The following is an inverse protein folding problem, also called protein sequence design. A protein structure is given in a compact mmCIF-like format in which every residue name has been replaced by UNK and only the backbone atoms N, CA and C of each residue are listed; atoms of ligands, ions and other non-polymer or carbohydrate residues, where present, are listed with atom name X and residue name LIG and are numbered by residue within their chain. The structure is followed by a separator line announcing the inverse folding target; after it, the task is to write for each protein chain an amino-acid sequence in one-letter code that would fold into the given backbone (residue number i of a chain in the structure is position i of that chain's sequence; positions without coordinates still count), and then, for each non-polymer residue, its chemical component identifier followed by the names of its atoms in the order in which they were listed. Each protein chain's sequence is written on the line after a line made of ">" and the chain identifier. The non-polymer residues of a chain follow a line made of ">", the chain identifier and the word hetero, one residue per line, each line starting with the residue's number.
data_IF_435068433098
#
_entry.id   IF_435068433098
#
_cell.length_a   1.000
_cell.length_b   1.000
_cell.length_c   1.000
_cell.angle_alpha   90.00
_cell.angle_beta   90.00
_cell.angle_gamma   90.00
#
_symmetry.space_group_name_H-M   'P 1'
#
loop_
_entity.id
_entity.type
_entity.pdbx_description
1 polymer ?
#
# COMPACT_ATOMS: atom_id res chain seq x y z
N UNK A 1 1.37 32.62 -30.39
CA UNK A 1 1.42 33.10 -29.23
C UNK A 1 -0.03 32.78 -28.39
N UNK A 2 -0.89 32.36 -28.12
CA UNK A 2 -1.95 31.72 -27.20
C UNK A 2 -1.94 30.74 -27.37
N UNK A 3 -2.28 29.73 -28.62
CA UNK A 3 -2.03 28.85 -28.78
C UNK A 3 -0.56 27.68 -28.45
N UNK A 4 0.19 28.52 -28.17
CA UNK A 4 1.94 28.25 -28.12
C UNK A 4 1.74 27.56 -26.47
N UNK A 5 1.60 29.05 -25.77
CA UNK A 5 1.17 29.01 -24.49
C UNK A 5 0.24 28.12 -24.08
N UNK A 6 -0.97 27.36 -24.42
CA UNK A 6 -1.76 26.24 -24.28
C UNK A 6 -1.04 25.01 -24.48
N UNK A 7 -0.57 24.55 -25.60
CA UNK A 7 0.33 23.75 -25.51
C UNK A 7 1.52 23.19 -24.60
N UNK A 8 2.46 24.60 -24.27
CA UNK A 8 3.41 23.92 -23.36
C UNK A 8 2.95 23.80 -22.14
N UNK A 9 2.15 24.52 -21.87
CA UNK A 9 0.73 24.10 -20.33
C UNK A 9 0.73 22.69 -20.30
N UNK A 10 -0.25 22.07 -21.49
CA UNK A 10 -0.36 21.16 -21.35
C UNK A 10 0.72 19.47 -21.36
N UNK A 11 2.07 19.79 -21.88
CA UNK A 11 2.82 19.25 -22.49
C UNK A 11 3.55 19.60 -20.91
N UNK A 12 3.58 20.27 -20.05
CA UNK A 12 4.51 20.34 -18.65
C UNK A 12 3.91 20.02 -17.88
N UNK A 13 2.45 19.94 -17.34
CA UNK A 13 1.38 18.99 -16.78
C UNK A 13 1.69 17.39 -17.20
N UNK A 14 2.10 17.36 -18.11
CA UNK A 14 1.90 16.12 -18.34
C UNK A 14 3.05 15.12 -18.32
N UNK A 15 4.35 15.88 -18.42
CA UNK A 15 5.33 15.59 -17.70
C UNK A 15 5.34 15.32 -16.03
N UNK A 16 4.85 16.32 -15.67
CA UNK A 16 4.98 16.52 -14.44
C UNK A 16 4.27 15.33 -13.64
N UNK A 17 3.26 14.91 -13.93
CA UNK A 17 1.72 13.13 -13.85
C UNK A 17 3.23 12.49 -14.37
N UNK A 18 3.12 12.21 -15.52
CA UNK A 18 4.67 11.01 -15.42
C UNK A 18 5.75 10.90 -14.20
N UNK A 19 6.14 12.19 -14.11
CA UNK A 19 7.41 12.12 -13.06
C UNK A 19 6.52 11.95 -11.78
N UNK A 20 5.69 12.23 -11.50
CA UNK A 20 4.81 12.08 -10.27
C UNK A 20 4.50 10.58 -9.75
N UNK A 21 4.01 10.04 -11.27
CA UNK A 21 3.00 7.93 -11.06
C UNK A 21 4.88 7.16 -11.30
N UNK A 22 5.61 8.09 -11.77
CA UNK A 22 7.22 6.65 -11.87
C UNK A 22 7.55 7.03 -10.75
N UNK A 23 7.67 8.31 -9.64
CA UNK A 23 7.99 8.69 -8.07
C UNK A 23 7.53 7.53 -7.19
N UNK A 24 5.67 7.80 -7.45
CA UNK A 24 4.93 6.59 -6.75
C UNK A 24 5.10 5.70 -7.00
N UNK A 25 5.41 4.74 -7.92
CA UNK A 25 5.88 3.20 -8.60
C UNK A 25 7.42 2.77 -8.10
N UNK A 26 8.02 3.50 -7.90
CA UNK A 26 10.13 3.59 -7.26
C UNK A 26 9.32 3.47 -5.68
N UNK A 27 9.03 4.42 -5.25
CA UNK A 27 8.71 4.62 -3.45
C UNK A 27 7.91 2.68 -3.00
N UNK A 28 7.03 2.80 -3.61
CA UNK A 28 5.97 1.72 -3.40
C UNK A 28 6.69 0.54 -3.92
N UNK A 29 7.55 0.28 -5.17
CA UNK A 29 8.39 -0.84 -5.22
C UNK A 29 9.33 -1.48 -4.01
N UNK A 30 9.76 0.05 -3.69
CA UNK A 30 11.19 0.18 -2.84
C UNK A 30 10.81 -0.10 -1.24
N UNK A 31 9.29 0.37 -0.99
CA UNK A 31 8.70 -0.23 0.24
C UNK A 31 8.06 -1.70 0.31
N UNK A 32 7.47 -2.01 -0.60
CA UNK A 32 6.80 -3.60 -1.07
C UNK A 32 8.71 -4.64 -0.68
N UNK A 33 9.71 -4.17 -1.38
CA UNK A 33 10.65 -5.17 -1.86
C UNK A 33 11.16 -5.02 -0.53
N UNK A 34 11.56 -3.74 1.34
CA UNK A 34 11.85 -3.82 2.00
C UNK A 34 11.09 -4.79 3.09
N UNK A 35 9.48 -4.46 2.74
CA UNK A 35 8.53 -5.17 3.93
C UNK A 35 8.69 -7.12 3.08
N UNK A 36 8.86 -7.37 2.61
CA UNK A 36 8.83 -8.72 2.28
C UNK A 36 10.39 -9.16 2.54
N UNK A 37 11.84 -8.33 2.61
CA UNK A 37 12.70 -8.91 3.32
C UNK A 37 13.02 -8.64 4.72
N UNK A 38 12.02 -8.04 5.05
CA UNK A 38 12.40 -8.15 6.69
C UNK A 38 11.62 -9.33 7.13
N UNK A 39 13.01 -9.94 7.99
CA UNK A 39 12.62 -11.61 8.67
C UNK A 39 11.34 -11.57 9.26
N UNK A 40 10.35 -10.40 10.07
CA UNK A 40 9.44 -10.81 11.22
C UNK A 40 8.44 -10.43 10.24
N UNK A 41 8.01 -10.02 9.05
CA UNK A 41 7.09 -9.68 8.10
C UNK A 41 7.54 -10.75 7.29
N UNK A 42 8.07 -10.80 6.69
CA UNK A 42 8.87 -12.22 5.55
C UNK A 42 8.15 -13.49 5.64
N UNK A 43 8.27 -13.50 7.20
CA UNK A 43 8.33 -15.03 7.56
C UNK A 43 6.69 -15.17 7.78
N UNK A 44 5.75 -14.20 7.89
CA UNK A 44 4.27 -14.41 7.68
C UNK A 44 3.43 -14.37 6.64
N UNK A 45 4.43 -14.42 5.63
CA UNK A 45 3.75 -14.42 3.94
C UNK A 45 4.20 -15.34 3.61
N UNK A 46 3.30 -15.98 2.57
CA UNK A 46 3.52 -17.41 1.88
C UNK A 46 4.79 -17.22 0.99
N UNK A 47 5.54 -18.36 0.21
CA UNK A 47 6.46 -17.91 0.10
C UNK A 47 6.04 -17.63 -2.08
N UNK A 48 4.62 -18.42 -2.26
CA UNK A 48 4.40 -17.31 -3.62
C UNK A 48 4.02 -15.98 -3.54
N UNK A 49 3.42 -15.76 -2.60
CA UNK A 49 3.40 -14.25 -2.30
C UNK A 49 4.18 -13.25 -2.23
N UNK A 50 5.74 -13.24 -1.98
CA UNK A 50 6.78 -12.92 -1.57
C UNK A 50 7.05 -13.15 -3.22
N UNK A 51 7.34 -13.86 -3.54
CA UNK A 51 7.89 -14.07 -5.01
C UNK A 51 6.93 -13.36 -6.03
N UNK A 52 5.50 -13.04 -5.79
CA UNK A 52 4.73 -12.44 -6.92
C UNK A 52 5.31 -10.72 -6.35
N UNK A 53 5.40 -10.44 -5.36
CA UNK A 53 5.84 -9.06 -4.97
C UNK A 53 7.36 -8.75 -5.42
N UNK A 54 8.12 -9.83 -5.40
CA UNK A 54 9.70 -9.85 -5.91
C UNK A 54 9.77 -9.62 -7.16
N UNK A 55 8.79 -10.63 -8.17
CA UNK A 55 8.95 -10.50 -9.79
C UNK A 55 8.40 -9.32 -10.00
N UNK A 56 7.06 -8.32 -9.40
CA UNK A 56 6.68 -7.04 -9.58
C UNK A 56 7.81 -6.15 -9.18
N UNK A 57 8.60 -6.35 -8.23
CA UNK A 57 9.38 -4.88 -8.09
C UNK A 57 10.37 -4.94 -9.28
N UNK A 58 11.05 -6.24 -9.50
CA UNK A 58 11.94 -6.28 -10.66
C UNK A 58 11.14 -6.04 -12.17
N UNK A 59 9.99 -5.87 -12.38
CA UNK A 59 9.16 -5.06 -13.75
C UNK A 59 9.24 -4.12 -13.16
N UNK A 60 9.00 -3.30 -11.81
CA UNK A 60 8.54 -1.86 -11.71
C UNK A 60 10.22 -1.29 -11.80
N UNK A 61 10.93 -2.02 -11.79
CA UNK A 61 12.19 -1.00 -11.69
C UNK A 61 13.04 -1.18 -13.46
N UNK A 62 12.89 -2.31 -13.96
CA UNK A 62 13.29 -2.34 -14.83
C UNK A 62 12.21 -1.70 -16.05
N UNK A 63 10.93 -1.38 -15.67
CA UNK A 63 10.04 -0.84 -16.70
C UNK A 63 10.36 0.45 -16.41
N UNK A 64 11.05 1.45 -15.01
CA UNK A 64 11.22 2.72 -14.82
C UNK A 64 12.68 2.85 -15.39
N UNK A 65 13.71 2.63 -15.76
CA UNK A 65 14.50 2.59 -16.32
C UNK A 65 14.73 2.28 -18.01
N UNK A 66 14.02 1.33 -18.36
CA UNK A 66 14.28 1.37 -19.60
C UNK A 66 12.45 1.92 -20.69
N UNK A 67 11.48 2.50 -19.80
CA UNK A 67 10.04 2.64 -20.63
C UNK A 67 10.09 4.51 -20.30
N UNK A 68 11.39 5.52 -21.17
CA UNK A 68 11.33 6.76 -21.52
C UNK A 68 10.24 7.17 -22.34
N UNK A 69 9.14 6.15 -23.03
CA UNK A 69 8.06 6.69 -23.56
C UNK A 69 6.94 6.37 -22.93
N UNK A 70 6.91 5.76 -22.09
CA UNK A 70 5.59 5.37 -21.31
C UNK A 70 5.08 6.67 -21.08
N UNK A 71 3.19 6.72 -20.95
CA UNK A 71 2.76 7.69 -20.80
C UNK A 71 2.34 7.51 -19.00
N UNK A 72 1.84 8.90 -18.25
CA UNK A 72 1.60 8.91 -17.36
C UNK A 72 0.38 7.60 -16.72
N UNK A 73 -0.76 7.51 -17.40
CA UNK A 73 -1.65 6.69 -17.40
C UNK A 73 -1.10 4.98 -17.62
N UNK A 74 0.37 4.64 -18.00
CA UNK A 74 0.97 3.33 -18.26
C UNK A 74 1.47 3.53 -16.87
N UNK A 75 2.22 4.23 -16.17
CA UNK A 75 2.46 3.66 -15.05
C UNK A 75 1.32 3.91 -13.68
N UNK A 76 -0.32 4.61 -13.89
CA UNK A 76 -1.48 4.34 -12.94
C UNK A 76 -1.68 2.95 -13.27
N UNK A 77 -1.46 2.69 -14.38
CA UNK A 77 -2.50 1.24 -14.42
C UNK A 77 -1.73 0.56 -13.74
N UNK A 78 -0.20 0.64 -14.08
CA UNK A 78 0.61 -0.60 -13.51
C UNK A 78 0.82 -0.89 -11.96
N UNK A 79 0.40 0.77 -11.30
CA UNK A 79 0.11 1.04 -10.35
C UNK A 79 -1.15 0.17 -9.37
N UNK A 80 -2.29 0.47 -10.34
CA UNK A 80 -3.61 -0.57 -10.10
C UNK A 80 -3.37 -1.92 -9.73
N UNK A 81 -2.73 -2.71 -10.82
CA UNK A 81 -2.81 -4.03 -10.83
C UNK A 81 -1.67 -4.47 -9.88
N UNK A 82 -1.03 -3.62 -9.46
CA UNK A 82 0.26 -4.18 -8.15
C UNK A 82 -0.22 -3.40 -6.99
N UNK A 83 -1.15 -2.45 -6.64
CA UNK A 83 -2.08 -2.00 -5.64
C UNK A 83 -2.56 -4.06 -5.21
N UNK A 84 -3.41 -4.18 -6.13
CA UNK A 84 -4.73 -5.44 -6.75
C UNK A 84 -3.55 -6.60 -5.64
N UNK A 85 -2.39 -6.97 -6.31
CA UNK A 85 -1.62 -7.89 -5.49
C UNK A 85 -0.94 -7.73 -4.43
N UNK A 86 -0.77 -6.62 -3.92
CA UNK A 86 -0.13 -6.15 -2.59
C UNK A 86 -1.14 -5.58 -1.53
N UNK A 87 -2.35 -5.01 -1.83
CA UNK A 87 -3.02 -4.48 -0.42
C UNK A 87 -3.94 -6.04 -0.20
N UNK A 88 -4.25 -7.26 -0.24
CA UNK A 88 -4.82 -8.30 -0.02
C UNK A 88 -3.57 -9.12 0.94
N UNK A 89 -2.39 -8.66 0.75
CA UNK A 89 -0.61 -9.10 1.16
C UNK A 89 -0.58 -8.45 2.52
N UNK A 90 -1.20 -7.46 2.31
CA UNK A 90 -0.81 -6.07 3.27
C UNK A 90 -1.58 -5.95 4.42
N UNK A 91 -3.02 -5.73 3.83
CA UNK A 91 -4.15 -6.60 4.89
C UNK A 91 -3.58 -7.80 5.56
N UNK A 92 -3.15 -8.90 4.97
CA UNK A 92 -3.12 -10.19 5.72
C UNK A 92 -2.30 -9.97 7.00
N UNK A 93 -1.07 -9.00 6.35
CA UNK A 93 0.16 -8.91 7.61
C UNK A 93 -0.19 -7.84 8.20
N UNK A 94 -0.82 -6.88 8.60
CA UNK A 94 -1.68 -6.44 9.46
C UNK A 94 -2.51 -6.84 10.69
N UNK A 95 -3.38 -7.81 9.89
CA UNK A 95 -3.81 -8.76 10.88
C UNK A 95 -3.28 -9.74 11.78
N UNK A 96 -1.83 -10.05 10.85
CA UNK A 96 -0.90 -11.01 11.56
C UNK A 96 0.10 -10.26 12.70
N UNK A 97 -0.25 -9.19 12.53
CA UNK A 97 0.64 -8.06 13.32
C UNK A 97 0.01 -7.01 14.82
N UNK A 98 -1.65 -7.37 14.66
CA UNK A 98 -2.13 -6.59 15.16
C UNK A 98 -2.99 -7.43 16.38
N UNK A 99 -2.30 -8.80 16.34
CA UNK A 99 -3.17 -9.81 17.54
C UNK A 99 -2.04 -9.36 18.80
N UNK A 100 -1.00 -8.76 18.98
CA UNK A 100 -0.10 -8.49 19.95
C UNK A 100 -0.01 -7.09 20.35
N UNK A 101 -1.04 -6.04 20.46
CA UNK A 101 -1.16 -4.80 21.49
C UNK A 101 -2.72 -4.46 21.45
N UNK A 102 -2.97 -5.01 23.16
CA UNK A 102 -3.96 -4.66 23.74
C UNK A 102 -5.36 -5.38 23.30
N UNK A 103 -5.92 -5.94 23.69
CA UNK A 103 -7.52 -6.70 24.49
C UNK A 103 -6.69 -7.00 25.75
N UNK A 104 -7.73 -6.45 26.32
CA UNK A 104 -7.62 -6.36 28.34
C UNK A 104 -7.43 -7.61 28.98
N UNK A 105 -6.86 -8.18 29.85
CA UNK A 105 -6.81 -9.15 30.62
C UNK A 105 -8.40 -10.10 31.29
N UNK A 106 -8.78 -11.24 30.38
CA UNK A 106 -10.09 -11.40 30.35
C UNK A 106 -9.19 -13.03 31.84
N UNK A 107 -9.29 -12.59 32.96
CA UNK A 107 -8.82 -13.36 34.32
C UNK A 107 -9.87 -12.84 35.53
N UNK A 108 -10.50 -13.56 35.72
CA UNK A 108 -11.68 -13.59 36.83
C UNK A 108 -12.01 -12.36 37.47
N UNK A 109 -13.48 -11.75 37.36
CA UNK A 109 -13.94 -11.74 38.47
C UNK A 109 -15.42 -12.20 38.25
N UNK A 110 -16.64 -13.45 39.28
CA UNK A 110 -17.60 -13.30 39.36
C UNK A 110 -18.86 -12.31 39.87
N UNK A 111 -20.08 -12.23 39.49
CA UNK A 111 -20.78 -11.21 39.81
C UNK A 111 -21.53 -10.46 41.21
N UNK A 112 -21.88 -9.45 41.53
CA UNK A 112 -22.56 -8.93 42.63
C UNK A 112 -23.43 -7.96 42.10
N UNK A 113 -24.43 -8.56 42.14
CA UNK A 113 -25.58 -7.45 41.60
C UNK A 113 -25.85 -6.23 43.08
N UNK A 114 -25.74 -5.01 42.36
CA UNK A 114 -26.30 -3.90 42.68
C UNK A 114 -28.09 -3.69 42.01
N UNK A 115 -29.13 -3.27 43.17
CA UNK A 115 -30.16 -3.07 43.28
C UNK A 115 -30.77 -1.86 42.18
N UNK A 116 -31.91 -2.06 41.50
CA UNK A 116 -32.63 -1.09 41.01
C UNK A 116 -32.93 -0.36 41.59
N UNK A 117 -33.09 1.45 41.38
CA UNK A 117 -34.02 1.91 41.54
C UNK A 117 -33.71 3.22 41.38
N UNK A 118 -34.52 4.76 40.29
CA UNK A 118 -35.81 4.45 39.59
C UNK A 118 -35.60 6.37 39.01
N UNK A 119 -36.03 7.05 37.90
CA UNK A 119 -35.93 7.64 37.28
C UNK A 119 -37.66 8.35 38.37
N UNK A 120 -37.41 9.21 39.09
CA UNK A 120 -38.18 10.49 38.39
C UNK A 120 -37.75 11.81 39.68
N UNK A 121 -37.67 12.83 39.07
CA UNK A 121 -37.66 14.44 39.52
C UNK A 121 -36.39 14.72 40.38
#
# INVERSE_FOLDING_TARGET
>A
MVQEAGKYKSEDEEHKKKVKAKNALENYAYNMRNTIRDDKIGEKLPAADKKKIEDWVEEATQGLCGNQLAEADDFEDKMKELESVCNPIIAKMYQGTGGEAGGPTDDEAPPAAGPKIEEVD
#
